data_IF_207794627501
#
_entry.id   IF_207794627501
#
_cell.length_a   1.000
_cell.length_b   1.000
_cell.length_c   1.000
_cell.angle_alpha   90.00
_cell.angle_beta   90.00
_cell.angle_gamma   90.00
#
_symmetry.space_group_name_H-M   'P 1'
#
loop_
_entity.id
_entity.type
_entity.pdbx_description
1 polymer ?
#
# COMPACT_ATOMS: atom_id res chain seq x y z
N UNK A 1 22.25 -12.65 -20.47
CA UNK A 1 20.87 -13.49 -21.01
C UNK A 1 19.81 -14.38 -19.73
N UNK A 2 19.46 -13.39 -18.21
CA UNK A 2 18.90 -14.03 -18.14
C UNK A 2 17.57 -14.59 -18.22
N UNK A 3 17.48 -15.44 -17.86
CA UNK A 3 15.70 -15.99 -17.94
C UNK A 3 14.95 -15.85 -17.44
N UNK A 4 14.07 -14.47 -17.42
CA UNK A 4 13.28 -14.04 -16.61
C UNK A 4 12.27 -15.00 -15.73
N UNK A 5 12.40 -14.87 -14.18
CA UNK A 5 11.60 -15.95 -13.63
C UNK A 5 10.22 -15.82 -13.58
N UNK A 6 9.86 -14.97 -14.16
CA UNK A 6 8.61 -13.73 -14.01
C UNK A 6 8.58 -12.92 -15.20
N UNK A 7 7.91 -13.36 -16.63
CA UNK A 7 7.23 -12.75 -17.61
C UNK A 7 6.91 -11.24 -17.31
N UNK A 8 7.54 -10.71 -18.18
CA UNK A 8 7.74 -9.02 -18.67
C UNK A 8 6.08 -8.28 -18.31
N UNK A 9 4.95 -9.09 -18.37
CA UNK A 9 3.81 -8.39 -18.20
C UNK A 9 2.85 -8.50 -16.80
N UNK A 10 3.84 -9.39 -16.08
CA UNK A 10 3.88 -9.23 -14.92
C UNK A 10 4.27 -8.44 -13.97
N UNK A 11 5.38 -7.72 -14.24
CA UNK A 11 5.62 -5.99 -13.85
C UNK A 11 4.42 -5.19 -13.99
N UNK A 12 4.00 -4.89 -15.05
CA UNK A 12 2.90 -4.61 -14.78
C UNK A 12 1.54 -4.59 -14.45
N UNK A 13 0.98 -5.88 -14.53
CA UNK A 13 -0.02 -6.14 -14.02
C UNK A 13 -0.07 -6.49 -12.32
N UNK A 14 1.25 -6.87 -11.85
CA UNK A 14 1.04 -7.13 -10.11
C UNK A 14 0.40 -6.16 -9.48
N UNK A 15 -0.29 -5.06 -9.50
CA UNK A 15 -1.21 -4.64 -8.15
C UNK A 15 -2.69 -4.92 -8.54
N UNK A 16 -3.01 -5.29 -9.86
CA UNK A 16 -4.22 -6.23 -10.35
C UNK A 16 -4.09 -7.82 -9.40
N UNK A 17 -3.12 -7.98 -9.56
CA UNK A 17 -2.46 -9.41 -9.24
C UNK A 17 -2.57 -9.39 -7.26
N UNK A 18 -2.23 -8.59 -6.60
CA UNK A 18 -2.43 -8.10 -5.33
C UNK A 18 -3.93 -8.17 -5.03
N UNK A 19 -4.80 -7.55 -5.75
CA UNK A 19 -6.07 -6.91 -5.60
C UNK A 19 -6.77 -8.49 -5.43
N UNK A 20 -6.88 -9.59 -7.00
CA UNK A 20 -7.24 -10.13 -6.80
C UNK A 20 -6.69 -11.53 -5.60
N UNK A 21 -5.75 -11.31 -4.92
CA UNK A 21 -5.40 -12.60 -4.16
C UNK A 21 -5.76 -12.20 -3.03
N UNK A 22 -5.81 -11.01 -2.77
CA UNK A 22 -6.68 -10.70 -1.67
C UNK A 22 -8.20 -10.98 -1.67
N UNK A 23 -8.83 -11.11 -3.14
CA UNK A 23 -10.57 -11.34 -2.85
C UNK A 23 -10.14 -12.81 -2.77
N UNK A 24 -9.67 -13.73 -3.67
CA UNK A 24 -9.32 -14.99 -3.31
C UNK A 24 -9.31 -15.03 -1.54
N UNK A 25 -8.25 -14.55 -1.04
CA UNK A 25 -8.01 -15.03 0.23
C UNK A 25 -9.40 -14.99 1.05
N UNK A 26 -10.01 -13.62 1.16
CA UNK A 26 -11.48 -13.96 1.57
C UNK A 26 -12.37 -14.62 1.59
N UNK A 27 -12.58 -15.39 0.28
CA UNK A 27 -13.37 -16.45 0.08
C UNK A 27 -13.03 -17.77 0.77
N UNK A 28 -11.95 -18.04 1.30
CA UNK A 28 -11.10 -19.04 1.48
C UNK A 28 -11.72 -19.28 3.28
N UNK A 29 -11.81 -20.17 3.23
CA UNK A 29 -12.83 -20.99 4.67
C UNK A 29 -11.47 -21.19 5.55
N UNK A 30 -11.29 -21.25 5.15
CA UNK A 30 -9.48 -21.84 5.92
C UNK A 30 -9.51 -20.70 7.55
N UNK A 31 -9.65 -22.05 8.78
CA UNK A 31 -8.68 -21.10 10.13
C UNK A 31 -7.96 -20.52 10.19
N UNK A 32 -7.55 -19.96 9.69
CA UNK A 32 -6.54 -18.81 10.13
C UNK A 32 -6.06 -18.64 11.57
N UNK A 33 -4.84 -19.43 12.01
CA UNK A 33 -4.24 -18.79 13.25
C UNK A 33 -3.30 -17.68 13.53
N UNK A 34 -3.50 -16.32 13.97
CA UNK A 34 -2.82 -15.08 14.04
C UNK A 34 -1.80 -15.41 14.15
N UNK A 35 -1.19 -16.18 15.53
CA UNK A 35 0.17 -15.96 16.17
C UNK A 35 1.21 -16.95 15.09
N UNK A 36 0.48 -18.32 14.52
CA UNK A 36 1.31 -19.19 13.55
C UNK A 36 1.62 -18.13 12.37
N UNK A 37 0.69 -17.40 11.48
CA UNK A 37 0.38 -16.55 10.41
C UNK A 37 1.64 -15.45 10.91
N UNK A 38 1.41 -14.84 11.74
CA UNK A 38 2.38 -13.88 12.41
C UNK A 38 4.53 -14.73 12.62
N UNK A 39 3.82 -15.46 13.50
CA UNK A 39 5.61 -16.13 13.02
C UNK A 39 6.10 -16.67 11.55
N UNK A 40 5.74 -17.42 10.75
CA UNK A 40 5.97 -17.63 9.53
C UNK A 40 6.24 -16.14 9.07
N UNK A 41 5.47 -15.34 8.98
CA UNK A 41 5.70 -13.89 8.10
C UNK A 41 6.71 -13.82 8.81
N UNK A 42 6.78 -13.27 9.85
CA UNK A 42 8.98 -12.72 10.72
C UNK A 42 9.62 -13.42 10.27
N UNK A 43 9.58 -15.12 10.12
CA UNK A 43 10.82 -15.90 9.74
C UNK A 43 10.79 -15.65 8.32
N UNK A 44 9.96 -15.49 7.60
CA UNK A 44 10.33 -15.50 6.07
C UNK A 44 10.90 -13.79 5.90
N UNK A 45 10.17 -13.48 6.75
CA UNK A 45 11.01 -11.66 6.56
C UNK A 45 12.63 -11.64 6.62
N UNK A 46 12.93 -12.74 7.85
CA UNK A 46 14.14 -12.85 7.99
C UNK A 46 14.83 -13.54 7.19
N UNK A 47 14.18 -14.31 6.51
CA UNK A 47 15.71 -15.41 5.25
C UNK A 47 15.25 -14.64 4.34
N UNK A 48 14.37 -13.95 4.12
CA UNK A 48 14.63 -13.26 2.59
C UNK A 48 15.44 -11.90 3.02
N UNK A 49 14.92 -11.40 4.18
CA UNK A 49 16.23 -10.36 4.52
C UNK A 49 17.77 -10.85 4.28
N UNK A 50 17.87 -11.95 5.18
CA UNK A 50 19.49 -12.31 5.09
C UNK A 50 19.97 -13.05 4.12
N UNK A 51 18.82 -13.75 2.64
CA UNK A 51 19.00 -13.83 1.42
C UNK A 51 19.48 -12.80 1.04
N UNK A 52 18.78 -11.84 0.85
CA UNK A 52 19.00 -10.42 -0.14
C UNK A 52 20.19 -9.68 0.53
N UNK A 53 21.02 -9.84 1.89
CA UNK A 53 22.18 -9.38 2.63
C UNK A 53 23.50 -10.07 2.09
N UNK A 54 23.00 -11.50 2.21
CA UNK A 54 24.11 -12.60 1.48
C UNK A 54 24.40 -12.06 0.35
N UNK A 55 23.03 -11.52 -0.83
CA UNK A 55 23.39 -11.79 -2.37
C UNK A 55 23.92 -10.27 -2.84
N UNK A 56 23.67 -9.77 -1.97
CA UNK A 56 24.33 -7.92 -2.05
C UNK A 56 25.54 -7.71 -1.18
N UNK A 57 25.93 -8.76 -0.70
CA UNK A 57 27.21 -8.51 0.42
C UNK A 57 28.54 -7.90 -0.55
N UNK A 58 29.32 -6.86 -0.13
CA UNK A 58 30.32 -6.29 -0.31
C UNK A 58 30.04 -5.71 -1.68
N UNK A 59 28.83 -5.63 -2.15
CA UNK A 59 27.81 -4.70 -3.41
C UNK A 59 27.12 -4.01 -3.51
N UNK A 60 27.00 -2.99 -4.23
CA UNK A 60 25.52 -2.07 -4.04
C UNK A 60 24.06 -3.39 -3.87
N UNK A 61 22.78 -3.01 -3.49
CA UNK A 61 21.69 -3.62 -3.03
C UNK A 61 20.93 -3.98 -4.91
N UNK A 62 21.49 -4.88 -5.57
CA UNK A 62 20.47 -5.16 -6.58
C UNK A 62 18.94 -5.43 -6.63
N UNK A 63 18.25 -4.39 -7.10
CA UNK A 63 17.05 -4.64 -7.16
C UNK A 63 16.53 -5.99 -8.67
N UNK A 64 16.11 -6.64 -8.47
CA UNK A 64 16.35 -7.77 -9.07
C UNK A 64 14.49 -8.25 -9.16
N UNK A 65 14.22 -9.35 -10.14
CA UNK A 65 12.67 -9.40 -10.21
C UNK A 65 12.31 -10.77 -9.12
N UNK A 66 13.14 -10.73 -8.95
CA UNK A 66 12.64 -12.00 -6.83
C UNK A 66 12.41 -10.75 -5.61
N UNK A 67 13.10 -9.73 -5.30
CA UNK A 67 13.14 -8.90 -4.63
C UNK A 67 12.50 -7.88 -4.38
N UNK A 68 11.81 -7.44 -6.26
CA UNK A 68 11.33 -6.51 -6.34
C UNK A 68 9.74 -6.57 -6.17
N UNK A 69 9.17 -5.02 -6.54
CA UNK A 69 7.80 -5.23 -5.89
C UNK A 69 6.58 -5.99 -6.30
N UNK A 70 6.87 -6.74 -7.69
CA UNK A 70 6.26 -7.79 -8.36
C UNK A 70 7.29 -9.13 -8.68
N UNK A 71 7.86 -9.18 -7.31
CA UNK A 71 8.96 -10.18 -7.47
C UNK A 71 8.22 -11.03 -6.47
N UNK A 72 8.90 -12.50 -6.52
CA UNK A 72 7.92 -13.46 -5.57
C UNK A 72 8.16 -13.29 -4.16
N UNK A 73 9.39 -13.03 -3.83
CA UNK A 73 9.61 -12.83 -1.84
C UNK A 73 7.92 -11.55 -1.82
N UNK A 74 7.68 -10.39 -2.47
CA UNK A 74 6.96 -9.62 -2.01
C UNK A 74 5.37 -10.05 -2.15
N UNK A 75 5.16 -11.06 -2.91
CA UNK A 75 3.78 -11.56 -2.91
C UNK A 75 3.80 -12.26 -1.97
N UNK A 76 5.10 -13.52 -1.55
CA UNK A 76 4.44 -14.18 -0.41
C UNK A 76 4.23 -13.71 0.79
N UNK A 77 5.60 -12.58 0.98
CA UNK A 77 4.84 -11.62 2.04
C UNK A 77 3.50 -10.75 2.50
N UNK A 78 3.36 -10.53 0.89
CA UNK A 78 1.64 -9.79 0.71
C UNK A 78 0.95 -11.11 1.06
N UNK A 79 0.96 -12.26 0.72
CA UNK A 79 -0.38 -13.03 1.36
C UNK A 79 -0.32 -13.52 2.56
N UNK A 80 1.06 -13.80 3.52
CA UNK A 80 1.23 -13.70 4.53
C UNK A 80 0.14 -12.36 5.52
N UNK A 81 0.93 -11.49 5.25
CA UNK A 81 0.42 -9.73 5.25
C UNK A 81 -1.04 -9.80 5.20
N UNK A 82 -1.95 -10.32 4.17
CA UNK A 82 -3.83 -10.37 4.16
C UNK A 82 -4.23 -11.54 5.25
N UNK A 83 -3.42 -12.62 5.49
CA UNK A 83 -3.86 -13.48 6.43
C UNK A 83 -3.63 -13.49 7.20
N UNK A 84 -2.51 -12.57 8.60
CA UNK A 84 -2.38 -11.73 9.48
C UNK A 84 -3.41 -11.69 10.02
N UNK A 85 -3.81 -9.81 8.80
CA UNK A 85 -4.55 -9.19 8.61
C UNK A 85 -6.07 -9.34 8.92
N UNK A 86 -6.22 -10.42 8.52
CA UNK A 86 -7.54 -11.56 8.47
C UNK A 86 -8.00 -12.42 9.42
N UNK A 87 -6.87 -12.93 10.20
CA UNK A 87 -6.53 -13.29 10.99
C UNK A 87 -6.82 -12.44 12.43
N UNK A 88 -6.46 -11.16 12.74
CA UNK A 88 -6.46 -9.48 13.74
C UNK A 88 -7.89 -10.28 14.41
N UNK A 89 -8.41 -10.14 15.15
CA UNK A 89 -9.97 -10.39 16.22
C UNK A 89 -9.93 -8.64 16.03
N UNK A 90 -10.38 -8.12 14.68
CA UNK A 90 -10.65 -6.97 14.76
C UNK A 90 -12.32 -6.60 15.58
N UNK A 91 -13.10 -7.42 15.70
CA UNK A 91 -14.02 -7.43 16.69
C UNK A 91 -13.84 -6.82 18.26
N UNK A 92 -12.75 -7.19 18.56
CA UNK A 92 -12.53 -6.15 19.60
C UNK A 92 -11.61 -4.93 20.08
N UNK A 93 -11.56 -4.69 18.65
CA UNK A 93 -10.82 -3.38 18.61
C UNK A 93 -11.65 -1.97 19.10
N UNK A 94 -11.36 -0.76 19.71
CA UNK A 94 -11.97 -0.19 19.77
C UNK A 94 -12.66 1.20 18.79
N UNK A 95 -13.97 1.39 18.40
CA UNK A 95 -14.78 1.71 17.19
C UNK A 95 -13.55 2.89 17.08
N UNK A 96 -12.75 3.76 17.71
CA UNK A 96 -11.72 4.89 16.89
C UNK A 96 -10.77 4.32 16.30
N UNK A 97 -10.26 3.05 16.12
CA UNK A 97 -9.50 2.03 15.99
C UNK A 97 -10.14 1.54 14.35
N UNK A 98 -11.33 0.94 14.56
CA UNK A 98 -11.79 0.56 13.68
C UNK A 98 -12.36 1.50 12.04
N UNK A 99 -12.81 3.18 12.84
CA UNK A 99 -12.98 3.85 11.99
C UNK A 99 -11.74 4.55 11.40
N UNK A 100 -10.58 4.81 11.93
CA UNK A 100 -9.29 4.62 11.53
C UNK A 100 -8.55 4.10 10.38
N UNK A 101 -9.08 3.16 10.99
CA UNK A 101 -8.55 1.39 9.77
C UNK A 101 -9.65 1.26 8.39
N UNK A 102 -11.00 1.70 8.48
CA UNK A 102 -11.33 1.70 7.47
C UNK A 102 -11.31 3.60 6.22
N UNK A 103 -10.92 4.19 7.11
CA UNK A 103 -10.81 5.90 6.67
C UNK A 103 -9.38 5.26 6.23
N UNK A 104 -8.29 4.93 6.73
CA UNK A 104 -7.04 4.39 5.58
C UNK A 104 -7.45 3.54 4.48
N UNK A 105 -8.07 2.29 5.03
CA UNK A 105 -8.56 1.60 4.03
C UNK A 105 -9.19 2.25 2.35
N UNK A 106 -10.01 3.18 2.90
CA UNK A 106 -10.84 4.10 1.59
C UNK A 106 -10.22 4.95 0.85
N UNK A 107 -9.03 5.14 1.80
CA UNK A 107 -7.73 6.47 1.31
C UNK A 107 -6.38 5.44 0.12
N UNK A 108 -6.12 4.01 0.51
CA UNK A 108 -5.39 3.12 0.65
C UNK A 108 -4.49 3.73 -1.06
N UNK A 109 -5.50 3.98 -1.90
CA UNK A 109 -5.49 4.26 -3.47
C UNK A 109 -4.27 5.70 -3.49
N UNK A 110 -5.24 6.42 -2.61
CA UNK A 110 -5.17 8.02 -2.78
C UNK A 110 -3.57 8.01 -2.05
N UNK A 111 -3.37 7.30 -1.04
CA UNK A 111 -2.15 7.83 -0.34
C UNK A 111 -1.07 6.77 -1.29
N UNK A 112 -0.80 5.47 -1.97
CA UNK A 112 0.04 4.80 -2.80
C UNK A 112 -0.02 6.03 -4.01
N UNK A 113 -0.86 6.61 -4.29
CA UNK A 113 -0.49 7.60 -5.48
C UNK A 113 0.45 8.99 -4.83
N UNK A 114 -0.08 9.20 -3.74
CA UNK A 114 0.90 10.72 -2.90
C UNK A 114 1.77 10.31 -2.39
N UNK A 115 1.81 8.72 -2.06
CA UNK A 115 3.35 8.12 -1.82
C UNK A 115 4.79 8.95 -2.72
N UNK A 116 4.19 8.90 -3.74
CA UNK A 116 5.37 8.78 -4.92
C UNK A 116 5.93 10.52 -5.00
N UNK A 117 5.03 11.50 -4.56
CA UNK A 117 4.97 12.85 -4.11
C UNK A 117 5.74 13.16 -3.06
N UNK A 118 5.50 12.37 -1.75
CA UNK A 118 5.77 12.75 -0.39
C UNK A 118 6.95 12.28 -0.50
N UNK A 119 7.97 11.35 -1.33
CA UNK A 119 9.04 10.78 -1.08
C UNK A 119 9.90 11.67 -1.72
N UNK A 120 9.55 12.32 -2.81
CA UNK A 120 10.35 13.03 -3.75
C UNK A 120 10.96 14.84 -2.54
N UNK A 121 9.75 15.06 -1.73
CA UNK A 121 9.63 16.02 -0.56
C UNK A 121 10.96 15.38 0.41
N UNK A 122 10.63 14.25 1.11
CA UNK A 122 10.90 13.86 2.54
C UNK A 122 12.35 13.33 2.42
N UNK A 123 12.98 12.30 1.39
CA UNK A 123 14.61 11.86 1.47
C UNK A 123 15.51 12.63 0.46
N UNK A 124 14.89 13.80 -0.02
CA UNK A 124 15.95 14.40 -0.36
C UNK A 124 16.12 16.02 1.06
N UNK A 125 15.04 16.08 1.90
CA UNK A 125 15.47 17.01 2.93
C UNK A 125 16.39 16.28 3.94
N UNK A 126 15.84 14.42 4.36
CA UNK A 126 16.76 13.36 5.21
C UNK A 126 18.32 13.90 4.31
N UNK A 127 18.34 13.67 2.82
CA UNK A 127 19.83 12.85 2.58
C UNK A 127 21.03 14.95 2.87
N UNK A 128 20.01 15.34 3.06
CA UNK A 128 21.05 17.05 3.36
C UNK A 128 21.38 17.31 4.43
N UNK A 129 19.98 16.39 5.64
CA UNK A 129 20.32 16.96 7.05
C UNK A 129 21.14 16.01 7.57
N UNK A 130 20.82 14.56 6.85
CA UNK A 130 22.08 13.51 7.28
C UNK A 130 22.59 12.71 6.35
N UNK A 131 24.38 13.63 6.01
CA UNK A 131 24.77 13.27 5.53
C UNK A 131 25.73 11.72 5.14
N UNK A 132 25.72 11.43 6.51
CA UNK A 132 26.26 9.96 7.32
C UNK A 132 25.57 9.55 6.69
N UNK A 133 25.92 8.25 5.85
CA UNK A 133 24.83 7.56 5.38
C UNK A 133 24.87 6.15 6.04
N UNK A 134 25.67 5.81 7.18
CA UNK A 134 25.03 4.49 8.33
C UNK A 134 24.43 5.14 9.17
N UNK A 135 24.17 6.38 9.34
CA UNK A 135 23.25 7.29 11.01
C UNK A 135 21.90 6.67 9.75
N UNK A 136 21.36 6.91 8.95
CA UNK A 136 20.31 6.84 7.62
C UNK A 136 19.29 6.32 8.58
N UNK A 137 19.82 4.54 8.89
CA UNK A 137 19.68 3.39 9.32
C UNK A 137 18.54 3.90 10.41
N UNK A 138 19.07 4.86 11.34
CA UNK A 138 18.33 5.12 12.77
C UNK A 138 17.03 5.85 12.43
N UNK A 139 17.62 6.58 11.82
CA UNK A 139 16.34 8.03 10.99
C UNK A 139 14.91 7.46 9.96
N UNK A 140 15.60 6.40 9.75
CA UNK A 140 14.66 5.83 8.30
C UNK A 140 13.12 5.52 9.73
N UNK A 141 12.95 4.59 10.23
CA UNK A 141 11.67 4.84 10.76
C UNK A 141 10.42 6.19 10.59
N UNK A 142 12.03 6.94 11.27
CA UNK A 142 10.69 8.55 11.50
C UNK A 142 10.42 8.94 9.66
N UNK A 143 11.71 8.59 8.71
CA UNK A 143 11.83 8.75 7.37
C UNK A 143 10.08 8.89 6.95
N UNK A 144 10.00 7.39 7.19
CA UNK A 144 9.09 6.29 5.94
C UNK A 144 8.04 6.76 7.09
N UNK A 145 7.57 7.01 8.52
CA UNK A 145 6.41 7.41 8.97
C UNK A 145 5.93 8.95 8.68
N UNK A 146 7.00 9.98 8.63
CA UNK A 146 6.63 10.88 8.24
C UNK A 146 6.13 10.85 6.74
N UNK A 147 6.73 10.72 5.97
CA UNK A 147 6.37 10.11 4.42
C UNK A 147 5.24 10.31 4.09
N UNK A 148 4.93 8.56 4.99
CA UNK A 148 2.92 8.36 5.00
C UNK A 148 2.25 9.27 5.66
N UNK A 149 2.70 10.51 6.37
CA UNK A 149 1.85 10.88 7.33
C UNK A 149 1.47 11.99 6.32
N UNK A 150 2.11 12.44 5.84
CA UNK A 150 2.19 13.43 4.36
C UNK A 150 1.22 12.90 3.07
N UNK A 151 1.67 11.78 2.50
CA UNK A 151 0.74 10.78 1.26
C UNK A 151 -0.68 10.89 2.05
N UNK A 152 -0.89 10.46 3.43
CA UNK A 152 -2.38 10.58 3.88
C UNK A 152 -2.93 11.69 3.78
N UNK A 153 -2.13 12.86 4.32
CA UNK A 153 -2.62 14.36 4.31
C UNK A 153 -3.11 14.28 3.16
N UNK A 154 -2.20 14.46 1.95
CA UNK A 154 -2.49 14.73 0.48
C UNK A 154 -3.66 13.97 -0.32
N UNK A 155 -3.36 12.83 0.48
CA UNK A 155 -4.97 11.68 -0.02
C UNK A 155 -6.33 12.50 0.26
N UNK A 156 -6.36 12.81 1.83
CA UNK A 156 -7.90 13.35 2.39
C UNK A 156 -7.79 14.46 1.42
N UNK A 157 -6.93 15.90 1.57
CA UNK A 157 -7.24 17.02 0.75
C UNK A 157 -7.68 16.35 -0.61
N UNK A 158 -7.23 15.75 -1.79
CA UNK A 158 -7.74 14.64 -2.80
C UNK A 158 -9.28 14.70 -2.50
N UNK A 159 -9.41 13.83 -1.84
CA UNK A 159 -10.45 12.96 -1.49
C UNK A 159 -11.54 13.86 -0.85
N UNK A 160 -11.00 15.31 -0.19
CA UNK A 160 -12.41 16.57 0.18
C UNK A 160 -12.37 16.93 -1.71
N UNK A 161 -11.84 17.71 -2.06
CA UNK A 161 -11.86 18.24 -3.53
C UNK A 161 -12.73 17.00 -4.47
N UNK A 162 -12.34 15.57 -4.43
CA UNK A 162 -13.15 15.16 -4.98
C UNK A 162 -15.21 15.00 -4.74
N UNK A 163 -15.08 14.68 -3.88
CA UNK A 163 -16.49 15.12 -2.84
C UNK A 163 -17.07 16.28 -2.96
N UNK A 164 -16.92 17.17 -3.30
CA UNK A 164 -17.09 18.42 -3.13
C UNK A 164 -17.03 18.86 -4.96
N UNK A 165 -16.38 18.20 -5.94
CA UNK A 165 -17.40 18.34 -7.20
C UNK A 165 -18.33 17.51 -7.71
N UNK A 166 -17.87 15.96 -7.20
CA UNK A 166 -19.38 15.56 -6.99
C UNK A 166 -20.62 15.58 -6.74
N UNK A 167 -20.74 16.32 -5.40
CA UNK A 167 -22.04 16.82 -4.83
C UNK A 167 -22.26 18.38 -6.25
N UNK A 168 -21.33 19.09 -6.44
CA UNK A 168 -21.43 19.92 -7.18
C UNK A 168 -22.06 19.69 -8.96
N UNK A 169 -21.86 18.66 -9.45
CA UNK A 169 -22.19 17.99 -10.56
C UNK A 169 -23.60 17.35 -10.08
N UNK A 170 -23.42 16.53 -9.09
CA UNK A 170 -25.11 16.26 -9.02
C UNK A 170 -26.25 16.96 -8.72
N UNK A 171 -25.73 17.91 -8.00
CA UNK A 171 -26.64 19.68 -7.66
C UNK A 171 -26.94 19.80 -8.97
N UNK A 172 -26.02 20.07 -10.07
CA UNK A 172 -26.21 20.35 -11.76
C UNK A 172 -27.08 20.00 -12.06
N UNK A 173 -26.84 18.48 -12.27
CA UNK A 173 -27.92 17.25 -12.62
C UNK A 173 -28.75 17.18 -11.92
N UNK A 174 -29.53 17.45 -10.73
CA UNK A 174 -30.56 17.50 -10.61
C UNK A 174 -31.29 18.58 -10.78
N UNK A 175 -30.89 19.66 -10.71
CA UNK A 175 -31.27 21.06 -11.12
C UNK A 175 -31.51 20.83 -12.91
N UNK A 176 -30.82 20.36 -13.64
CA UNK A 176 -31.10 20.17 -15.28
C UNK A 176 -32.41 19.21 -15.48
N UNK A 177 -32.32 18.20 -14.59
CA UNK A 177 -33.68 17.16 -14.70
C UNK A 177 -34.93 17.72 -14.19
N UNK A 178 -34.78 18.76 -13.15
CA UNK A 178 -36.27 19.58 -12.58
C UNK A 178 -36.40 20.59 -14.24
N UNK A 179 -35.69 20.95 -15.08
CA UNK A 179 -36.05 21.94 -15.99
C UNK A 179 -36.79 21.18 -16.95
N UNK A 180 -37.19 19.89 -17.21
CA UNK A 180 -37.31 18.99 -18.11
C UNK A 180 -38.46 19.11 -18.17
N UNK A 181 -39.64 19.45 -16.93
CA UNK A 181 -41.34 18.97 -16.87
C UNK A 181 -41.81 19.95 -18.30
N UNK A 182 -41.93 20.21 -19.29
CA UNK A 182 -42.90 21.08 -20.02
C UNK A 182 -42.74 21.29 -21.69
N UNK A 183 -41.93 20.16 -22.47
CA UNK A 183 -42.45 20.21 -23.95
C UNK A 183 -43.60 18.87 -24.07
N UNK A 184 -44.03 18.51 -23.55
CA UNK A 184 -44.95 17.40 -24.18
C UNK A 184 -46.04 17.53 -23.58
N UNK A 185 -47.11 18.71 -24.44
CA UNK A 185 -47.97 18.94 -24.59
C UNK A 185 -48.81 18.88 -25.45
#
# INVERSE_FOLDING_TARGET
MYSAIVPDYWETLYPITYYFLGAYLKEETKKIFLLKESIILLGLMIVFGLFNYYRSYDGTYEWIGYNSFWGVQAIIISVLIFRVLMAAPMIKAPNIVKKGILKISELSLGIYLASAISDKIIYPLMAEKVTDTVRRIDIFPVVVLSSFVIALIFAILVNIVYILLAKAVQGLVKRCHQLEPMSDS
#
